data_IF_676332438908
#
_entry.id   IF_676332438908
#
_cell.length_a   1.000
_cell.length_b   1.000
_cell.length_c   1.000
_cell.angle_alpha   90.00
_cell.angle_beta   90.00
_cell.angle_gamma   90.00
#
_symmetry.space_group_name_H-M   'P 1'
#
loop_
_entity.id
_entity.type
_entity.pdbx_description
1 polymer ?
#
# COMPACT_ATOMS: atom_id res chain seq x y z
N UNK A 1 -20.06 1.82 -9.55
CA UNK A 1 -19.70 0.95 -8.84
C UNK A 1 -18.46 0.29 -9.25
N UNK A 2 -16.91 0.91 -8.91
CA UNK A 2 -15.79 0.60 -9.76
C UNK A 2 -15.77 -0.31 -9.59
N UNK A 3 -15.47 -1.32 -10.64
CA UNK A 3 -15.20 -2.69 -10.37
C UNK A 3 -13.84 -3.00 -9.76
N UNK A 4 -13.37 -2.96 -8.64
CA UNK A 4 -12.44 -3.05 -8.11
C UNK A 4 -11.89 -4.81 -8.21
N UNK A 5 -11.00 -5.51 -8.95
CA UNK A 5 -10.90 -6.74 -8.63
C UNK A 5 -10.65 -6.83 -7.44
N UNK A 6 -10.89 -7.87 -6.59
CA UNK A 6 -10.86 -8.66 -5.28
C UNK A 6 -9.93 -9.54 -5.34
N UNK A 7 -8.32 -9.85 -4.65
CA UNK A 7 -7.72 -10.85 -3.99
C UNK A 7 -8.40 -11.13 -3.22
N UNK A 8 -8.69 -12.72 -3.76
CA UNK A 8 -9.38 -13.37 -2.85
C UNK A 8 -8.80 -15.41 -2.96
N UNK A 9 -9.35 -16.07 -1.85
CA UNK A 9 -9.02 -17.40 -1.78
C UNK A 9 -6.98 -17.88 -2.14
N UNK A 10 -7.02 -18.64 -2.96
CA UNK A 10 -5.68 -19.16 -2.89
C UNK A 10 -4.59 -18.06 -3.90
N UNK A 11 -5.37 -17.07 -4.29
CA UNK A 11 -4.74 -15.69 -5.00
C UNK A 11 -4.26 -14.94 -4.08
N UNK A 12 -5.02 -14.77 -2.53
CA UNK A 12 -4.47 -14.02 -2.08
C UNK A 12 -3.71 -14.80 -0.52
N UNK A 13 -3.97 -16.10 -0.51
CA UNK A 13 -3.20 -16.80 0.57
C UNK A 13 -1.73 -16.83 -0.47
N UNK A 14 -1.67 -16.82 -1.56
CA UNK A 14 -0.07 -17.42 -2.21
C UNK A 14 0.41 -16.18 -2.70
N UNK A 15 -0.10 -15.54 -2.42
CA UNK A 15 0.11 -13.70 -3.47
C UNK A 15 1.67 -13.41 -3.09
N UNK A 16 2.24 -13.92 -1.85
CA UNK A 16 4.01 -13.68 -1.53
C UNK A 16 4.79 -14.64 -2.70
N UNK A 17 3.82 -15.82 -2.35
CA UNK A 17 4.74 -16.47 -3.55
C UNK A 17 5.16 -16.37 -4.88
N UNK A 18 3.36 -15.82 -5.39
CA UNK A 18 3.57 -15.92 -6.87
C UNK A 18 4.37 -14.25 -7.21
N UNK A 19 3.94 -13.33 -6.25
CA UNK A 19 4.37 -12.21 -6.76
C UNK A 19 6.49 -12.09 -6.87
N UNK A 20 6.80 -13.08 -6.36
CA UNK A 20 8.10 -13.24 -5.82
C UNK A 20 8.23 -13.71 -7.55
N UNK A 21 7.45 -14.89 -7.69
CA UNK A 21 7.74 -15.58 -9.36
C UNK A 21 7.68 -14.78 -10.40
N UNK A 22 6.90 -13.28 -10.41
CA UNK A 22 6.26 -13.19 -11.69
C UNK A 22 6.83 -11.82 -11.49
N UNK A 23 7.62 -11.39 -10.42
CA UNK A 23 8.43 -10.23 -10.43
C UNK A 23 9.82 -10.11 -10.56
N UNK A 24 10.66 -10.36 -11.32
CA UNK A 24 12.11 -9.68 -11.41
C UNK A 24 12.76 -9.08 -10.47
N UNK A 25 13.47 -9.32 -9.52
CA UNK A 25 13.89 -8.83 -8.00
C UNK A 25 12.73 -7.98 -7.73
N UNK A 26 11.71 -8.31 -7.20
CA UNK A 26 10.54 -7.42 -6.43
C UNK A 26 11.17 -7.33 -5.08
N UNK A 27 11.90 -8.33 -4.48
CA UNK A 27 12.62 -7.92 -2.56
C UNK A 27 13.79 -6.72 -3.01
N UNK A 28 14.38 -6.44 -4.18
CA UNK A 28 15.55 -5.46 -4.75
C UNK A 28 14.62 -3.81 -4.56
N UNK A 29 13.77 -3.81 -5.03
CA UNK A 29 13.54 -2.46 -5.27
C UNK A 29 12.72 -2.39 -3.97
N UNK A 30 11.57 -3.44 -3.64
CA UNK A 30 11.30 -2.95 -2.42
C UNK A 30 12.05 -2.44 -1.24
N UNK A 31 13.14 -2.49 -1.31
CA UNK A 31 14.53 -2.70 -0.15
C UNK A 31 15.25 -0.78 -0.47
N UNK A 32 14.65 -0.88 -1.78
CA UNK A 32 14.70 0.79 -2.70
C UNK A 32 13.82 1.99 -2.17
N UNK A 33 12.64 1.26 -1.59
CA UNK A 33 11.39 2.51 -1.36
C UNK A 33 11.96 2.88 0.05
N UNK A 34 12.50 2.86 1.15
CA UNK A 34 12.78 3.55 1.95
C UNK A 34 13.81 4.78 1.44
N UNK A 35 14.99 4.13 0.74
CA UNK A 35 15.90 4.87 0.16
C UNK A 35 15.52 6.07 -0.11
N UNK A 36 14.71 5.90 -1.22
CA UNK A 36 14.38 7.16 -2.15
C UNK A 36 13.74 8.05 -1.32
N UNK A 37 13.01 7.94 -0.48
CA UNK A 37 12.21 8.85 0.33
C UNK A 37 13.47 9.48 1.92
N UNK A 38 14.39 9.20 1.84
CA UNK A 38 15.30 8.99 3.02
C UNK A 38 15.42 10.90 3.27
N UNK A 39 15.41 11.40 2.98
CA UNK A 39 15.00 13.15 2.83
C UNK A 39 13.91 13.46 3.05
N UNK A 40 13.37 12.76 3.18
CA UNK A 40 11.85 12.95 3.64
C UNK A 40 11.59 13.26 4.78
N UNK A 41 11.40 14.80 5.60
CA UNK A 41 11.55 15.10 6.71
C UNK A 41 10.25 14.51 7.60
N UNK A 42 9.22 14.66 7.14
CA UNK A 42 7.84 14.08 7.48
C UNK A 42 7.54 12.61 6.92
N UNK A 43 7.02 11.86 7.88
CA UNK A 43 6.97 10.08 7.32
C UNK A 43 5.78 9.76 7.62
N UNK A 44 4.90 10.47 7.10
CA UNK A 44 3.23 9.89 7.33
C UNK A 44 2.83 9.38 5.85
N UNK A 45 2.82 7.97 5.66
CA UNK A 45 2.75 7.14 4.82
C UNK A 45 1.50 6.85 3.98
N UNK A 46 1.34 6.79 3.47
CA UNK A 46 0.19 6.34 3.07
C UNK A 46 0.33 4.93 1.91
N UNK A 47 -0.03 3.53 2.03
CA UNK A 47 0.30 2.71 0.74
C UNK A 47 -1.51 2.07 0.51
N UNK A 48 -1.32 2.53 -1.06
CA UNK A 48 -3.15 2.11 -1.62
C UNK A 48 -2.46 0.64 -2.02
N UNK A 49 -3.86 0.39 -1.97
CA UNK A 49 -3.30 -1.32 -2.18
C UNK A 49 -2.47 -2.13 -1.88
N UNK A 50 -2.23 -1.94 -0.31
CA UNK A 50 -1.23 -2.46 0.71
C UNK A 50 -1.16 -3.63 0.74
N UNK A 51 -2.50 -4.55 0.61
CA UNK A 51 -2.11 -6.21 -0.11
C UNK A 51 -1.69 -6.95 1.18
N UNK A 52 -1.07 -7.65 1.07
CA UNK A 52 -0.12 -8.52 2.22
C UNK A 52 0.74 -7.31 3.25
N UNK A 53 1.02 -6.85 2.81
CA UNK A 53 2.11 -5.42 2.92
C UNK A 53 3.36 -5.37 2.66
N UNK A 54 3.85 -6.00 1.97
CA UNK A 54 5.27 -5.94 1.30
C UNK A 54 6.18 -4.41 1.19
N UNK A 55 5.14 -3.34 1.23
CA UNK A 55 5.79 -2.53 1.30
C UNK A 55 6.26 -1.74 2.03
N UNK A 56 4.65 -2.01 3.22
CA UNK A 56 5.49 -1.65 4.91
C UNK A 56 6.17 -2.48 5.25
N UNK A 57 6.64 -3.06 5.27
CA UNK A 57 7.55 -4.29 5.34
C UNK A 57 8.97 -3.57 5.40
N UNK A 58 9.24 -3.20 4.15
CA UNK A 58 10.59 -2.56 3.88
C UNK A 58 10.97 -1.50 4.84
N UNK A 59 9.29 -0.03 5.09
CA UNK A 59 9.56 0.93 6.04
C UNK A 59 9.56 0.07 7.60
N UNK A 60 8.60 -0.53 8.08
CA UNK A 60 9.08 -0.90 9.47
C UNK A 60 10.49 -1.59 9.80
N UNK A 61 11.01 -1.56 9.17
CA UNK A 61 12.39 -2.38 9.47
C UNK A 61 13.33 -1.49 9.87
N UNK A 62 13.47 0.34 9.17
CA UNK A 62 14.49 0.57 9.12
C UNK A 62 14.38 1.58 10.57
N UNK A 63 15.22 2.36 10.89
CA UNK A 63 15.48 3.04 12.15
C UNK A 63 14.61 4.43 12.02
N UNK A 64 14.23 4.72 10.80
CA UNK A 64 13.22 6.00 10.86
C UNK A 64 11.81 5.94 11.35
N UNK A 65 10.95 6.37 11.91
CA UNK A 65 9.93 6.53 12.28
C UNK A 65 9.28 6.71 11.61
N UNK A 66 8.28 5.72 10.98
CA UNK A 66 7.63 5.83 9.88
C UNK A 66 6.25 5.69 10.44
N UNK A 67 5.06 6.72 10.36
CA UNK A 67 3.70 6.34 10.73
C UNK A 67 3.49 5.78 9.31
N UNK A 68 2.33 4.53 9.52
CA UNK A 68 2.13 4.37 8.06
C UNK A 68 1.04 4.28 7.88
N UNK A 69 -0.27 4.15 7.47
CA UNK A 69 -1.78 3.76 6.85
C UNK A 69 -1.40 2.84 5.33
N UNK A 70 -2.11 1.31 5.61
CA UNK A 70 -2.50 0.89 4.41
C UNK A 70 -3.57 0.86 4.34
N UNK A 71 -3.94 0.86 2.97
CA UNK A 71 -5.17 0.30 2.66
C UNK A 71 -5.44 -0.48 1.39
N UNK A 72 -6.27 -1.52 1.45
CA UNK A 72 -6.85 -2.81 1.01
C UNK A 72 -8.30 -3.48 1.23
N UNK A 73 -8.79 -3.27 0.03
CA UNK A 73 -10.16 -3.77 -0.78
C UNK A 73 -10.15 -5.51 0.04
N UNK A 74 -9.30 -6.35 0.06
CA UNK A 74 -9.15 -7.72 0.44
C UNK A 74 -9.47 -8.12 1.48
N UNK A 75 -10.33 -8.37 2.46
CA UNK A 75 -10.20 -8.72 3.72
C UNK A 75 -8.78 -9.86 3.64
N UNK A 76 -8.85 -10.77 2.72
CA UNK A 76 -8.03 -12.03 3.10
C UNK A 76 -6.60 -11.44 2.95
N UNK A 77 -6.52 -10.65 2.37
CA UNK A 77 -4.66 -10.03 1.86
C UNK A 77 -4.09 -9.36 3.24
N UNK A 78 -5.31 -8.24 4.03
CA UNK A 78 -5.44 -7.85 5.31
C UNK A 78 -5.14 -8.47 5.98
N UNK A 79 -5.99 -9.71 6.17
CA UNK A 79 -5.93 -10.74 7.69
C UNK A 79 -4.13 -11.16 7.46
N UNK A 80 -3.55 -11.34 6.44
CA UNK A 80 -2.19 -11.63 6.18
C UNK A 80 -1.32 -10.41 6.89
N UNK A 81 -1.32 -9.13 6.47
CA UNK A 81 -1.04 -8.12 6.85
C UNK A 81 -1.11 -7.69 8.23
N UNK A 82 -2.08 -8.04 9.03
CA UNK A 82 -2.30 -7.43 10.14
C UNK A 82 -1.69 -8.82 11.02
N UNK A 83 -1.37 -9.83 10.58
CA UNK A 83 -0.87 -10.97 11.01
C UNK A 83 0.53 -10.30 11.65
N UNK A 84 1.20 -9.59 9.83
CA UNK A 84 2.68 -9.10 10.28
C UNK A 84 2.85 -8.10 11.17
N UNK A 85 1.59 -7.35 10.89
CA UNK A 85 1.93 -5.90 11.63
C UNK A 85 1.11 -5.26 12.76
N UNK A 86 0.86 -6.57 13.65
CA UNK A 86 0.30 -6.64 14.72
C UNK A 86 1.48 -5.59 16.30
N UNK A 87 2.15 -6.26 16.10
CA UNK A 87 3.44 -5.75 17.07
C UNK A 87 3.75 -4.37 16.61
N UNK A 88 3.60 -3.37 15.38
CA UNK A 88 3.86 -2.05 15.48
C UNK A 88 2.70 -1.29 15.62
N UNK A 89 3.04 -0.80 16.73
CA UNK A 89 2.08 0.27 16.89
C UNK A 89 1.81 1.52 15.95
N UNK A 90 2.98 2.07 15.31
CA UNK A 90 2.95 2.97 13.83
C UNK A 90 2.32 2.31 12.85
N UNK A 91 1.30 1.20 12.62
CA UNK A 91 0.69 1.00 11.50
C UNK A 91 -0.42 0.76 11.36
N UNK A 92 -1.65 1.41 10.67
CA UNK A 92 -2.69 1.47 10.88
C UNK A 92 -3.10 0.76 9.58
N UNK A 93 -3.94 -0.54 9.52
CA UNK A 93 -4.73 -1.05 8.35
C UNK A 93 -5.78 -0.83 8.00
N UNK A 94 -6.70 -0.27 7.13
CA UNK A 94 -8.04 -0.21 6.62
C UNK A 94 -8.31 -1.01 5.94
N UNK A 95 -9.41 -1.97 6.09
CA UNK A 95 -10.24 -2.45 4.86
C UNK A 95 -11.14 -1.45 4.23
N UNK A 96 -10.96 -1.38 3.15
CA UNK A 96 -11.64 -0.30 2.22
C UNK A 96 -10.98 -0.30 0.72
N UNK A 97 -11.66 1.09 0.42
CA UNK A 97 -10.27 2.22 -0.22
C UNK A 97 -10.39 3.50 -0.58
N UNK A 98 -9.78 3.56 -1.41
CA UNK A 98 -9.10 4.92 -1.01
C UNK A 98 -10.31 6.60 -0.60
N UNK A 99 -11.34 5.96 -1.58
CA UNK A 99 -12.40 7.13 -1.10
C UNK A 99 -13.56 6.71 0.48
N UNK A 100 -12.78 5.72 1.35
CA UNK A 100 -12.91 5.53 2.50
C UNK A 100 -12.26 6.28 3.49
N UNK A 101 -11.03 6.58 2.64
CA UNK A 101 -10.01 7.43 4.08
C UNK A 101 -11.39 8.63 4.63
N UNK A 102 -10.94 9.09 5.50
CA UNK A 102 -10.78 10.62 5.48
C UNK A 102 -10.26 11.68 4.80
N UNK A 103 -10.80 12.21 4.82
CA UNK A 103 -10.36 13.83 3.63
C UNK A 103 -10.00 14.79 4.63
N UNK A 104 -9.67 14.46 6.15
CA UNK A 104 -9.03 14.98 6.82
C UNK A 104 -7.46 14.91 7.15
N UNK A 105 -7.71 13.82 7.32
CA UNK A 105 -6.16 13.22 7.72
C UNK A 105 -5.29 13.25 6.11
N UNK A 106 -4.23 14.13 6.23
CA UNK A 106 -3.19 14.40 5.30
C UNK A 106 -2.01 13.39 5.43
N UNK A 107 -1.37 13.27 3.94
CA UNK A 107 -0.20 12.11 4.44
C UNK A 107 0.75 12.69 2.99
N UNK A 108 2.23 12.60 4.12
CA UNK A 108 3.08 12.94 2.98
C UNK A 108 3.65 12.77 2.35
N UNK A 109 3.27 11.34 2.42
CA UNK A 109 4.14 10.04 1.04
C UNK A 109 2.74 9.50 0.82
N UNK A 110 1.90 9.41 -0.57
CA UNK A 110 1.66 8.07 -0.96
C UNK A 110 2.04 7.50 -1.91
N UNK A 111 1.87 6.01 -1.79
CA UNK A 111 2.24 4.66 -2.86
C UNK A 111 1.45 4.37 -3.33
N UNK A 112 1.85 3.47 -4.45
CA UNK A 112 0.45 3.04 -5.36
C UNK A 112 1.27 2.38 -6.51
N UNK A 113 2.12 1.34 -4.81
CA UNK A 113 3.31 -0.44 -6.26
C UNK A 113 1.92 -1.22 -6.80
N UNK A 114 2.05 -1.57 -7.70
CA UNK A 114 1.11 -2.80 -8.92
C UNK A 114 -0.04 -2.51 -8.15
N UNK A 115 -0.67 -1.00 -8.73
CA UNK A 115 -2.02 -0.96 -8.09
C UNK A 115 -3.00 -0.14 -9.36
N UNK A 116 -2.01 0.31 -10.28
CA UNK A 116 -3.08 1.21 -11.00
C UNK A 116 -3.40 0.24 -12.38
N UNK A 117 -3.13 -0.70 -12.31
CA UNK A 117 -3.51 -1.54 -13.42
C UNK A 117 -4.49 -2.53 -13.25
N UNK A 118 -5.40 -2.64 -11.91
CA UNK A 118 -6.44 -2.29 -11.47
C UNK A 118 -7.56 -1.83 -12.10
N UNK A 119 -7.23 -0.82 -12.50
CA UNK A 119 -8.28 0.50 -13.13
C UNK A 119 -8.27 0.57 -14.61
N UNK A 120 -9.18 0.91 -14.55
CA UNK A 120 -9.59 1.42 -16.47
C UNK A 120 -9.18 2.46 -16.81
N UNK A 121 -8.68 2.42 -18.10
CA UNK A 121 -7.79 3.82 -18.76
C UNK A 121 -9.22 4.55 -19.04
N UNK A 122 -10.24 5.07 -18.49
CA UNK A 122 -11.52 5.75 -18.57
C UNK A 122 -11.26 7.03 -18.00
N UNK A 123 -9.81 7.59 -17.28
CA UNK A 123 -10.21 8.70 -16.28
C UNK A 123 -10.13 8.36 -14.96
N UNK A 124 -10.11 7.22 -14.63
CA UNK A 124 -10.01 6.01 -13.01
C UNK A 124 -8.53 6.96 -12.27
N UNK A 125 -8.00 6.11 -13.13
CA UNK A 125 -6.41 6.08 -12.65
C UNK A 125 -5.82 7.90 -12.74
N UNK A 126 -6.27 8.83 -13.11
CA UNK A 126 -6.16 10.09 -13.12
C UNK A 126 -7.03 10.47 -11.94
N UNK A 127 -8.59 10.61 -11.81
CA UNK A 127 -9.12 10.42 -10.35
C UNK A 127 -8.35 9.96 -8.93
N UNK A 128 -8.10 8.69 -8.67
CA UNK A 128 -7.15 8.39 -7.78
C UNK A 128 -6.05 8.89 -7.80
N UNK A 129 -4.99 9.17 -9.01
CA UNK A 129 -3.68 10.05 -8.44
C UNK A 129 -4.34 11.79 -8.01
N UNK A 130 -5.43 12.13 -8.60
CA UNK A 130 -5.74 13.45 -8.38
C UNK A 130 -5.86 13.68 -6.59
N UNK A 131 -6.95 12.42 -6.21
CA UNK A 131 -6.92 12.49 -4.56
C UNK A 131 -5.78 12.59 -3.74
N UNK A 132 -4.45 12.49 -4.37
CA UNK A 132 -3.27 12.27 -3.70
C UNK A 132 -2.48 13.48 -3.76
N UNK A 133 -2.50 13.74 -5.37
CA UNK A 133 -1.71 15.38 -5.77
C UNK A 133 -2.44 16.61 -5.07
N UNK A 134 -3.28 16.58 -4.73
CA UNK A 134 -4.04 17.76 -4.46
C UNK A 134 -4.08 18.38 -3.21
N UNK A 135 -3.19 18.28 -2.12
CA UNK A 135 -2.59 18.86 -0.99
C UNK A 135 -1.15 19.22 -0.28
N UNK A 136 -0.61 19.63 -1.54
CA UNK A 136 0.94 20.37 -1.75
C UNK A 136 0.54 21.43 -1.07
#
# INVERSE_FOLDING_TARGET
MDKIELFKNERAREYNQFVETWIPNYHYFLGCLPKLLSETSSRDLLVVGCGTGNEIESFVKTSENWKITGVDPSPEMLKQAYKKFQIYENVTLIEGVTSDLSLEKKYNVAMLLLVLHFFEDNGDKLNLLKRFILKV
#
